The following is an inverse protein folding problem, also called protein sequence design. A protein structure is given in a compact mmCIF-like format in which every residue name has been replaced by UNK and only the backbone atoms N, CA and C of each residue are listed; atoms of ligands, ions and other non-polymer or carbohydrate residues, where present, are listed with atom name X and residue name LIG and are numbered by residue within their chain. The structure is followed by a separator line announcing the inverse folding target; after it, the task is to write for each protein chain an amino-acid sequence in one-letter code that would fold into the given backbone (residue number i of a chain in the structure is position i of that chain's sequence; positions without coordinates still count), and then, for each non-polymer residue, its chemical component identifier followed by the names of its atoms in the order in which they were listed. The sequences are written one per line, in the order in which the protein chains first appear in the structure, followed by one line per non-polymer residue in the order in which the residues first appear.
data_IF_901808697007
#
_entry.id   IF_901808697007
#
_cell.length_a   1.000
_cell.length_b   1.000
_cell.length_c   1.000
_cell.angle_alpha   90.00
_cell.angle_beta   90.00
_cell.angle_gamma   90.00
#
_symmetry.space_group_name_H-M   'P 1'
#
loop_
_entity.id
_entity.type
_entity.pdbx_description
1 polymer ?
#
# COMPACT_ATOMS: atom_id res chain seq x y z
N UNK A 1 -2.17 11.53 4.68
CA UNK A 1 -1.82 10.31 4.44
C UNK A 1 -0.58 10.18 4.67
N UNK A 2 -0.74 8.37 4.87
CA UNK A 2 0.58 8.07 5.05
C UNK A 2 1.00 7.17 3.58
N UNK A 3 2.71 6.40 3.27
CA UNK A 3 2.68 5.61 2.89
C UNK A 3 3.75 4.93 3.38
N UNK A 4 3.20 3.66 3.68
CA UNK A 4 3.66 2.38 4.27
C UNK A 4 4.60 1.79 3.34
N UNK A 5 5.59 1.30 4.17
CA UNK A 5 6.19 0.15 3.03
C UNK A 5 6.25 -1.08 4.43
N UNK A 6 5.60 -2.23 4.17
CA UNK A 6 5.60 -3.64 5.02
C UNK A 6 5.79 -4.62 4.39
N UNK A 7 6.26 -5.77 4.92
CA UNK A 7 6.58 -7.05 4.49
C UNK A 7 5.07 -7.72 5.02
N UNK A 8 4.68 -8.40 4.17
CA UNK A 8 3.09 -9.31 3.56
C UNK A 8 3.77 -11.14 3.46
N UNK A 9 2.50 -11.36 3.41
CA UNK A 9 2.27 -12.92 2.87
C UNK A 9 3.66 -13.02 1.78
N UNK A 10 4.29 -13.89 1.71
CA UNK A 10 4.35 -14.26 0.30
C UNK A 10 3.79 -14.84 -0.97
N UNK A 11 2.65 -15.17 -0.35
CA UNK A 11 1.80 -16.17 -1.63
C UNK A 11 0.78 -15.22 -1.49
N UNK A 12 0.02 -14.23 -0.21
CA UNK A 12 -0.76 -13.39 -1.15
C UNK A 12 -0.61 -12.31 0.10
N UNK A 13 -0.06 -11.32 -1.16
CA UNK A 13 0.20 -9.77 -0.46
C UNK A 13 -1.38 -9.19 -1.03
N UNK A 14 -2.48 -9.28 -0.73
CA UNK A 14 -3.90 -8.72 -1.39
C UNK A 14 -4.30 -8.28 -0.04
N UNK A 15 -4.47 -7.35 0.16
CA UNK A 15 -5.76 -6.70 1.28
C UNK A 15 -6.97 -7.69 1.27
N UNK A 16 -7.24 -7.73 2.72
CA UNK A 16 -8.05 -8.54 3.10
C UNK A 16 -9.34 -7.66 2.93
N UNK A 17 -9.60 -6.46 3.87
CA UNK A 17 -10.30 -5.55 3.27
C UNK A 17 -10.41 -5.08 1.77
N UNK A 18 -11.76 -4.99 1.52
CA UNK A 18 -11.55 -4.71 0.08
C UNK A 18 -13.22 -4.00 0.12
N UNK A 19 -13.68 -2.43 -0.35
CA UNK A 19 -12.64 -1.81 -1.34
C UNK A 19 -11.50 -0.96 -0.40
N UNK A 20 -10.43 -1.44 -0.75
CA UNK A 20 -9.33 -0.39 -0.30
C UNK A 20 -9.02 1.25 -0.57
N UNK A 21 -9.47 2.49 0.17
CA UNK A 21 -9.57 3.45 -0.22
C UNK A 21 -7.95 4.17 -0.78
N UNK A 22 -6.66 3.19 -0.83
CA UNK A 22 -5.95 3.91 -1.17
C UNK A 22 -5.04 2.78 -2.43
N UNK A 23 -3.60 3.07 -2.97
CA UNK A 23 -3.30 2.26 -3.71
C UNK A 23 -1.99 1.74 -3.26
N UNK A 24 -1.79 0.35 -3.50
CA UNK A 24 -0.80 0.00 -2.92
C UNK A 24 0.16 -0.83 -4.49
N UNK A 25 1.14 -1.24 -3.86
CA UNK A 25 2.03 -2.10 -5.02
C UNK A 25 3.08 -3.06 -4.56
N UNK A 26 3.05 -3.90 -5.09
CA UNK A 26 4.08 -5.12 -4.86
C UNK A 26 5.53 -4.59 -5.38
N UNK A 27 6.70 -4.30 -4.55
CA UNK A 27 7.98 -3.72 -5.20
C UNK A 27 9.21 -4.70 -5.12
N UNK A 28 8.70 -6.00 -4.67
CA UNK A 28 9.56 -7.14 -4.91
C UNK A 28 9.07 -8.06 -3.61
N UNK A 29 9.87 -9.15 -4.00
CA UNK A 29 9.73 -10.67 -2.93
C UNK A 29 11.37 -10.39 -2.62
N UNK A 30 11.00 -10.53 -0.93
CA UNK A 30 13.01 -11.00 -0.50
C UNK A 30 12.12 -12.01 0.42
N UNK A 31 13.64 -12.96 0.92
CA UNK A 31 13.70 -13.80 2.02
C UNK A 31 12.50 -14.95 2.09
N UNK A 32 11.02 -14.67 1.48
CA UNK A 32 9.82 -15.62 1.78
C UNK A 32 8.85 -14.66 1.92
N UNK A 33 9.34 -13.16 2.03
CA UNK A 33 8.12 -12.20 2.08
C UNK A 33 7.79 -11.54 0.82
N UNK A 34 6.67 -10.92 0.76
CA UNK A 34 6.51 -9.85 -0.25
C UNK A 34 6.86 -8.01 0.40
N UNK A 35 7.17 -7.51 -0.30
CA UNK A 35 7.53 -6.14 -0.16
C UNK A 35 6.58 -5.06 -0.59
N UNK A 36 5.75 -4.84 0.15
CA UNK A 36 4.26 -3.70 -0.22
C UNK A 36 4.62 -2.76 0.25
N UNK A 37 4.49 -1.56 -0.90
CA UNK A 37 3.95 -0.20 -0.73
C UNK A 37 2.20 0.19 -0.77
N UNK A 38 1.67 0.71 0.12
CA UNK A 38 0.72 1.03 -0.04
C UNK A 38 0.17 2.45 0.46
N UNK A 39 -0.27 3.36 -0.12
CA UNK A 39 -0.84 4.29 0.88
C UNK A 39 -1.74 4.20 1.76
N UNK A 40 -1.95 4.50 2.60
CA UNK A 40 -3.21 4.66 3.86
C UNK A 40 -3.52 6.13 4.16
N UNK A 41 -4.36 6.43 5.01
CA UNK A 41 -5.16 7.25 5.97
C UNK A 41 -4.01 7.46 7.25
N UNK A 42 -3.90 6.30 7.79
CA UNK A 42 -3.21 5.96 9.40
C UNK A 42 -2.30 4.45 9.33
N UNK A 43 -1.59 4.12 9.80
CA UNK A 43 -0.73 2.70 10.46
C UNK A 43 -2.39 1.87 10.40
N UNK A 44 -3.18 2.26 11.17
CA UNK A 44 -4.61 1.22 11.69
C UNK A 44 -5.03 0.94 10.52
N UNK A 45 -5.45 1.65 9.52
CA UNK A 45 -5.58 1.17 8.15
C UNK A 45 -4.98 0.05 7.50
N UNK A 46 -3.83 0.22 7.69
CA UNK A 46 -2.59 -0.73 6.97
C UNK A 46 -2.80 -2.23 7.37
N UNK A 47 -2.87 -1.96 9.21
CA UNK A 47 -2.87 -3.61 9.86
C UNK A 47 -4.79 -3.80 9.71
N UNK A 48 -5.35 -3.04 9.58
CA UNK A 48 -6.71 -3.49 8.96
C UNK A 48 -6.67 -4.59 7.62
N UNK A 49 -6.23 -3.59 6.83
CA UNK A 49 -6.18 -4.55 5.31
C UNK A 49 -4.97 -5.46 5.34
N UNK A 50 -4.01 -5.46 6.18
CA UNK A 50 -3.16 -6.56 6.14
C UNK A 50 -2.94 -6.84 7.68
N UNK A 51 -3.32 -7.28 7.98
CA UNK A 51 -3.08 -7.93 9.61
C UNK A 51 -1.47 -8.89 10.10
N UNK A 52 -1.05 -8.89 9.28
CA UNK A 52 -0.17 -9.97 8.95
C UNK A 52 1.37 -9.36 7.93
N UNK A 53 0.72 -7.81 8.12
CA UNK A 53 2.19 -6.45 7.90
C UNK A 53 3.29 -6.68 9.29
N UNK A 54 4.25 -6.82 8.63
CA UNK A 54 5.84 -7.21 9.27
C UNK A 54 6.39 -5.42 8.87
N UNK A 55 7.20 -4.87 9.33
CA UNK A 55 8.21 -4.24 9.46
C UNK A 55 7.58 -2.81 8.69
N UNK A 56 6.66 -2.52 9.36
CA UNK A 56 5.62 -1.66 9.09
C UNK A 56 6.91 0.13 8.81
N UNK A 57 7.17 0.51 7.84
CA UNK A 57 7.89 1.47 7.72
C UNK A 57 6.68 2.89 6.91
N UNK A 58 6.18 3.89 7.72
CA UNK A 58 5.10 4.38 7.42
C UNK A 58 5.50 6.26 7.58
N UNK A 59 6.03 7.04 6.12
CA UNK A 59 6.46 7.99 5.53
C UNK A 59 4.98 9.05 5.74
N UNK A 60 4.73 10.10 5.85
CA UNK A 60 3.76 11.11 5.98
C UNK A 60 4.24 11.51 4.32
N UNK A 61 2.62 11.62 3.67
CA UNK A 61 2.83 11.80 2.71
C UNK A 61 1.75 13.00 2.17
N UNK A 62 2.16 14.45 1.54
CA UNK A 62 0.80 15.28 1.45
C UNK A 62 0.15 14.92 -0.37
N UNK A 63 0.95 14.30 -0.95
CA UNK A 63 0.40 13.84 -2.33
C UNK A 63 0.86 12.24 -2.68
N UNK A 64 0.50 11.85 -3.65
CA UNK A 64 0.71 9.93 -4.09
C UNK A 64 1.95 10.14 -4.96
N UNK A 65 2.87 9.76 -4.73
CA UNK A 65 4.03 9.74 -6.14
C UNK A 65 3.76 8.54 -6.70
N UNK A 66 3.49 8.42 -7.79
CA UNK A 66 2.83 8.01 -8.57
C UNK A 66 4.54 7.92 -9.85
N UNK A 67 5.46 7.21 -10.06
CA UNK A 67 6.41 7.10 -11.19
C UNK A 67 6.15 6.14 -12.51
N UNK A 68 7.11 6.54 -13.07
CA UNK A 68 7.34 4.70 -13.65
C UNK A 68 7.14 3.59 -13.11
N UNK A 69 8.13 3.22 -12.14
CA UNK A 69 8.15 1.98 -11.08
C UNK A 69 6.64 1.70 -10.30
N UNK A 70 5.99 3.13 -10.05
CA UNK A 70 4.68 3.36 -9.07
C UNK A 70 3.42 3.46 -9.92
N UNK A 71 2.91 2.53 -11.00
CA UNK A 71 2.26 3.13 -12.09
C UNK A 71 0.90 3.12 -11.19
N UNK A 72 0.25 4.48 -11.56
CA UNK A 72 -1.44 4.67 -10.88
C UNK A 72 -2.27 3.56 -11.30
N UNK A 73 -2.53 2.93 -10.55
CA UNK A 73 -3.46 1.63 -10.88
C UNK A 73 -5.02 1.96 -11.54
N UNK A 74 -5.85 1.60 -12.86
CA UNK A 74 -6.64 1.94 -13.49
C UNK A 74 -8.27 1.83 -12.44
N UNK A 75 -7.93 1.22 -11.43
CA UNK A 75 -8.78 1.28 -10.94
C UNK A 75 -9.03 2.68 -9.54
N UNK A 76 -7.95 3.44 -9.77
CA UNK A 76 -7.14 4.10 -8.99
C UNK A 76 -8.48 5.61 -9.26
N UNK A 77 -9.25 5.96 -9.51
CA UNK A 77 -9.57 7.48 -9.81
C UNK A 77 -9.13 8.42 -8.26
N UNK A 78 -8.03 8.90 -8.17
CA UNK A 78 -8.04 10.48 -7.52
C UNK A 78 -9.28 11.24 -8.23
N UNK A 79 -10.45 11.39 -7.27
CA UNK A 79 -11.67 12.72 -7.66
C UNK A 79 -10.38 13.66 -7.30
N UNK A 80 -10.13 13.90 -8.21
CA UNK A 80 -9.79 15.72 -8.35
C UNK A 80 -10.97 16.55 -8.17
N UNK A 81 -11.13 16.78 -7.45
CA UNK A 81 -12.46 17.78 -6.68
C UNK A 81 -12.33 18.88 -7.87
N UNK A 82 -13.38 18.60 -8.57
CA UNK A 82 -13.78 19.67 -10.02
C UNK A 82 -14.91 20.91 -8.90
#
# INVERSE_FOLDING_TARGET
MIRCRFKANPEDYRPVNWPIKHPYWCTGYGDGSSIIVAYADDEDEIMKNWPDAEDLDSEERDEYAFTDRFKKPDWFTLKEKS
#
